data_IF_654226955611
#
_entry.id   IF_654226955611
#
_cell.length_a   1.000
_cell.length_b   1.000
_cell.length_c   1.000
_cell.angle_alpha   90.00
_cell.angle_beta   90.00
_cell.angle_gamma   90.00
#
_symmetry.space_group_name_H-M   'P 1'
#
loop_
_entity.id
_entity.type
_entity.pdbx_description
1 polymer ?
#
# COMPACT_ATOMS: atom_id res chain seq x y z
N UNK A 1 -10.93 9.79 -0.91
CA UNK A 1 -10.13 9.88 -1.77
C UNK A 1 -10.57 10.70 -3.14
N UNK A 2 -11.30 9.83 -3.84
CA UNK A 2 -11.69 11.07 -4.95
C UNK A 2 -12.33 12.75 -4.61
N UNK A 3 -12.79 13.24 -3.73
CA UNK A 3 -12.67 14.57 -3.75
C UNK A 3 -11.28 15.03 -3.38
N UNK A 4 -10.56 14.59 -2.68
CA UNK A 4 -8.88 15.49 -2.56
C UNK A 4 -8.59 15.28 -4.04
N UNK A 5 -8.92 14.45 -5.09
CA UNK A 5 -7.99 14.38 -6.55
C UNK A 5 -9.07 15.34 -6.97
N UNK A 6 -10.72 15.60 -7.14
CA UNK A 6 -11.09 16.49 -7.65
C UNK A 6 -11.00 18.13 -7.25
N UNK A 7 -10.70 18.22 -6.03
CA UNK A 7 -10.63 19.76 -5.91
C UNK A 7 -9.89 20.09 -4.87
N UNK A 8 -8.51 19.29 -4.97
CA UNK A 8 -7.19 19.60 -4.04
C UNK A 8 -7.57 18.97 -2.92
N UNK A 9 -6.49 18.90 -1.71
CA UNK A 9 -6.30 18.26 -0.58
C UNK A 9 -7.07 19.53 0.52
N UNK A 10 -6.03 20.70 0.46
CA UNK A 10 -6.27 21.96 1.30
C UNK A 10 -7.80 22.48 1.31
N UNK A 11 -8.72 22.27 -0.11
CA UNK A 11 -10.26 22.78 -0.39
C UNK A 11 -10.94 21.96 0.21
N UNK A 12 -11.02 20.74 0.54
CA UNK A 12 -12.06 19.93 0.84
C UNK A 12 -11.76 20.05 2.29
N UNK A 13 -13.34 20.57 2.97
CA UNK A 13 -13.35 20.35 4.12
C UNK A 13 -14.16 19.06 4.92
N UNK A 14 -14.61 18.67 6.26
CA UNK A 14 -15.08 17.59 6.76
C UNK A 14 -16.47 17.42 6.26
N UNK A 15 -16.77 18.74 6.09
CA UNK A 15 -18.67 18.88 5.80
C UNK A 15 -18.66 18.00 4.75
N UNK A 16 -17.70 18.60 3.60
CA UNK A 16 -17.78 18.31 2.27
C UNK A 16 -17.25 16.73 2.16
N UNK A 17 -16.79 15.99 3.07
CA UNK A 17 -16.16 14.69 3.21
C UNK A 17 -17.40 13.71 3.58
N UNK A 18 -18.20 14.10 4.69
CA UNK A 18 -19.54 13.40 5.20
C UNK A 18 -20.49 13.96 4.12
N UNK A 19 -20.58 14.71 3.73
CA UNK A 19 -21.88 15.11 3.05
C UNK A 19 -21.84 13.98 1.74
N UNK A 20 -20.54 13.64 1.49
CA UNK A 20 -20.42 12.78 0.00
C UNK A 20 -20.09 11.33 0.52
N UNK A 21 -20.13 10.93 1.90
CA UNK A 21 -20.71 9.96 2.75
C UNK A 21 -22.08 9.50 3.16
N UNK A 22 -22.82 10.55 2.99
CA UNK A 22 -23.82 10.62 2.99
C UNK A 22 -23.93 9.98 4.99
N UNK A 23 -23.46 11.21 5.71
CA UNK A 23 -23.33 10.47 7.34
C UNK A 23 -23.39 12.08 7.67
N UNK A 24 -23.78 12.15 8.88
CA UNK A 24 -23.58 13.15 9.72
C UNK A 24 -22.38 13.97 10.46
N UNK A 25 -21.76 15.26 10.37
CA UNK A 25 -20.37 15.80 10.83
C UNK A 25 -20.15 14.78 12.12
N UNK A 26 -21.06 14.90 13.07
CA UNK A 26 -20.92 14.23 14.11
C UNK A 26 -20.74 12.42 13.83
N UNK A 27 -21.08 11.68 13.21
CA UNK A 27 -21.03 10.24 12.68
C UNK A 27 -19.69 10.49 12.38
N UNK A 28 -19.15 11.29 11.35
CA UNK A 28 -17.82 11.80 10.76
C UNK A 28 -16.87 11.52 12.05
N UNK A 29 -16.71 12.71 13.27
CA UNK A 29 -15.73 12.44 13.94
C UNK A 29 -15.88 11.28 15.46
N UNK A 30 -17.00 10.20 15.61
CA UNK A 30 -16.74 9.20 15.73
C UNK A 30 -16.17 8.16 15.37
N UNK A 31 -15.66 8.19 14.06
CA UNK A 31 -15.10 7.62 13.11
C UNK A 31 -13.46 8.38 12.95
N UNK A 32 -13.16 9.72 12.64
CA UNK A 32 -11.98 9.95 11.92
C UNK A 32 -11.76 11.57 13.32
N UNK A 33 -10.70 11.63 13.63
CA UNK A 33 -10.54 13.13 13.91
C UNK A 33 -10.32 13.98 13.21
N UNK A 34 -10.08 13.31 12.16
CA UNK A 34 -10.12 14.66 10.85
C UNK A 34 -9.97 14.72 9.80
N UNK A 35 -9.88 15.44 8.22
CA UNK A 35 -9.54 14.60 6.78
C UNK A 35 -8.51 13.67 6.90
N UNK A 36 -7.39 14.20 7.69
CA UNK A 36 -6.12 13.68 7.84
C UNK A 36 -6.43 11.94 7.81
N UNK A 37 -7.40 11.39 8.89
CA UNK A 37 -7.60 10.50 9.11
C UNK A 37 -8.34 9.53 8.31
N UNK A 38 -8.92 10.08 7.16
CA UNK A 38 -9.59 9.33 6.46
C UNK A 38 -8.66 8.72 5.37
N UNK A 39 -7.19 9.87 5.25
CA UNK A 39 -6.14 9.17 4.19
C UNK A 39 -5.47 7.88 4.98
N UNK A 40 -5.09 8.09 6.37
CA UNK A 40 -4.35 7.57 7.14
C UNK A 40 -5.03 5.78 7.36
N UNK A 41 -6.24 5.95 7.81
CA UNK A 41 -6.99 5.01 8.53
C UNK A 41 -7.55 3.97 7.13
N UNK A 42 -7.22 2.50 7.55
CA UNK A 42 -7.40 1.65 6.29
C UNK A 42 -8.78 1.46 6.07
N UNK A 43 -9.93 1.08 5.19
CA UNK A 43 -11.19 1.13 4.77
C UNK A 43 -11.12 -0.55 5.37
N UNK A 44 -12.53 -0.95 6.18
CA UNK A 44 -13.02 -2.08 6.54
C UNK A 44 -12.60 -3.41 5.56
N UNK A 45 -13.40 -2.86 4.49
CA UNK A 45 -13.35 -3.00 2.83
C UNK A 45 -11.70 -4.00 2.41
N UNK A 46 -10.60 -2.56 2.44
CA UNK A 46 -9.60 -2.80 2.21
C UNK A 46 -8.59 -3.80 3.03
N UNK A 47 -8.96 -4.04 4.06
CA UNK A 47 -9.13 -4.75 5.55
C UNK A 47 -9.04 -6.76 4.92
N UNK A 48 -10.24 -6.66 4.33
CA UNK A 48 -11.22 -7.67 4.09
C UNK A 48 -10.23 -8.07 2.97
N UNK A 49 -9.98 -7.37 1.84
CA UNK A 49 -9.43 -7.84 0.63
C UNK A 49 -7.77 -7.60 0.89
N UNK A 50 -7.44 -7.10 1.79
CA UNK A 50 -6.06 -7.82 2.16
C UNK A 50 -6.07 -9.09 2.97
N UNK A 51 -7.09 -9.57 3.64
CA UNK A 51 -6.91 -10.62 4.49
C UNK A 51 -7.28 -11.98 3.30
N UNK A 52 -8.39 -11.89 2.62
CA UNK A 52 -8.45 -12.27 1.51
C UNK A 52 -7.10 -12.81 -0.07
N UNK A 53 -6.38 -11.86 -0.24
CA UNK A 53 -4.95 -12.21 -0.72
C UNK A 53 -4.02 -12.81 0.11
N UNK A 54 -4.03 -12.88 1.22
CA UNK A 54 -3.12 -13.67 2.23
C UNK A 54 -3.57 -15.33 2.38
N UNK A 55 -5.09 -15.26 2.84
CA UNK A 55 -5.49 -16.58 2.81
C UNK A 55 -5.52 -17.33 1.92
N UNK A 56 -5.77 -16.82 0.26
CA UNK A 56 -5.53 -17.95 -0.99
C UNK A 56 -3.84 -18.09 -1.61
N UNK A 57 -3.21 -18.16 -0.05
CA UNK A 57 -1.68 -18.25 -0.78
C UNK A 57 -1.46 -19.78 0.23
N UNK A 58 -0.90 -20.73 -0.27
CA UNK A 58 -0.25 -22.19 0.20
C UNK A 58 -0.23 -22.03 1.50
N UNK A 59 0.02 -23.20 2.58
CA UNK A 59 0.86 -22.73 3.38
C UNK A 59 2.24 -23.49 3.43
N UNK A 60 2.39 -24.24 2.35
CA UNK A 60 4.14 -25.09 1.99
C UNK A 60 4.21 -24.12 0.62
N UNK A 61 3.79 -23.04 0.06
CA UNK A 61 4.33 -22.10 -0.97
C UNK A 61 5.86 -21.87 -0.50
N UNK A 62 6.38 -21.52 -1.40
CA UNK A 62 7.99 -21.09 -0.83
C UNK A 62 7.87 -19.64 -0.42
N UNK A 63 8.24 -18.86 0.51
CA UNK A 63 8.15 -17.50 0.90
C UNK A 63 8.34 -16.50 0.02
N UNK A 64 8.74 -16.81 -0.91
CA UNK A 64 9.74 -15.88 -1.72
C UNK A 64 8.42 -15.23 -3.20
N UNK A 65 7.90 -16.53 -3.22
CA UNK A 65 7.05 -16.17 -4.53
C UNK A 65 5.73 -15.78 -3.86
N UNK A 66 5.27 -16.22 -3.01
CA UNK A 66 3.96 -16.21 -1.68
C UNK A 66 4.12 -14.54 -1.45
N UNK A 67 4.97 -13.82 -0.89
CA UNK A 67 5.29 -12.33 -0.58
C UNK A 67 5.36 -12.21 -2.14
N UNK A 68 5.78 -12.21 -3.13
CA UNK A 68 5.74 -11.30 -4.33
C UNK A 68 4.37 -10.92 -5.09
N UNK A 69 3.25 -12.44 -4.73
CA UNK A 69 2.24 -12.26 -5.18
C UNK A 69 1.54 -11.69 -4.42
N UNK A 70 1.27 -11.88 -2.84
CA UNK A 70 0.60 -11.09 -2.02
C UNK A 70 0.89 -9.13 -2.18
N UNK A 71 1.74 -9.02 -2.43
CA UNK A 71 2.13 -7.20 -2.56
C UNK A 71 1.66 -7.26 -3.56
N UNK A 72 2.36 -7.76 -5.10
CA UNK A 72 1.55 -6.84 -6.11
C UNK A 72 0.41 -6.95 -6.50
N UNK A 73 -0.50 -8.20 -5.82
CA UNK A 73 -1.91 -8.12 -5.62
C UNK A 73 -2.43 -7.18 -4.88
N UNK A 74 -2.03 -7.10 -3.41
CA UNK A 74 -2.10 -5.42 -2.86
C UNK A 74 -2.43 -4.10 -3.27
N UNK A 75 -0.84 -4.34 -3.90
CA UNK A 75 -1.04 -2.98 -4.82
C UNK A 75 -2.01 -2.70 -5.81
N UNK A 76 -2.46 -3.51 -6.41
CA UNK A 76 -3.84 -3.52 -7.68
C UNK A 76 -5.06 -3.71 -6.98
N UNK A 77 -5.29 -4.13 -5.63
CA UNK A 77 -6.42 -3.34 -4.92
C UNK A 77 -6.47 -2.51 -4.56
N UNK A 78 -5.08 -1.43 -4.30
CA UNK A 78 -5.28 -0.30 -3.50
C UNK A 78 -4.80 0.91 -4.70
N UNK A 79 -5.04 0.20 -6.11
CA UNK A 79 -4.48 1.36 -7.16
C UNK A 79 -5.40 2.62 -7.20
N UNK A 80 -6.72 2.90 -7.34
CA UNK A 80 -7.42 3.88 -7.09
C UNK A 80 -6.70 5.13 -6.10
N UNK A 81 -6.47 4.47 -4.48
CA UNK A 81 -5.41 5.19 -3.27
C UNK A 81 -4.27 5.61 -3.81
N UNK A 82 -3.17 4.44 -4.51
CA UNK A 82 -1.78 4.65 -4.60
C UNK A 82 -1.94 5.78 -5.66
N UNK A 83 -2.43 5.80 -6.82
CA UNK A 83 -3.20 7.01 -8.26
C UNK A 83 -3.48 8.58 -7.36
N UNK A 84 -4.40 7.82 -6.35
CA UNK A 84 -4.88 9.68 -5.50
C UNK A 84 -3.56 10.19 -4.70
N UNK A 85 -3.13 9.20 -4.34
CA UNK A 85 -1.91 9.69 -3.31
C UNK A 85 -0.66 10.16 -4.38
N UNK A 86 -0.60 10.09 -5.30
CA UNK A 86 0.93 10.24 -6.05
C UNK A 86 0.27 11.68 -6.53
N UNK A 87 -0.82 11.87 -7.41
CA UNK A 87 -1.49 12.82 -7.87
C UNK A 87 -1.07 14.08 -6.61
N UNK A 88 -1.68 14.02 -5.36
CA UNK A 88 -1.38 14.71 -3.94
C UNK A 88 -0.47 15.08 -3.67
N UNK A 89 0.67 14.28 -3.49
CA UNK A 89 1.67 14.21 -3.36
C UNK A 89 2.45 15.08 -4.61
N UNK A 90 2.42 15.15 -5.77
CA UNK A 90 2.73 15.83 -6.91
C UNK A 90 2.39 17.37 -6.81
N UNK A 91 0.69 17.40 -6.61
CA UNK A 91 0.32 18.35 -6.36
C UNK A 91 0.36 19.03 -4.36
N UNK A 92 0.82 18.95 -4.14
CA UNK A 92 1.73 19.71 -2.40
C UNK A 92 2.54 18.19 -1.59
N UNK A 93 3.78 18.71 -1.70
CA UNK A 93 4.47 18.01 -1.38
C UNK A 93 4.77 17.95 0.15
N UNK A 94 4.21 19.27 0.96
CA UNK A 94 3.68 19.49 2.16
C UNK A 94 2.82 17.85 2.76
N UNK A 95 2.08 17.35 2.27
CA UNK A 95 1.46 16.22 2.43
C UNK A 95 2.11 14.79 2.15
N UNK A 96 3.11 15.20 1.85
CA UNK A 96 3.76 14.03 1.47
C UNK A 96 4.03 13.09 2.91
N UNK A 97 4.12 13.16 3.90
CA UNK A 97 3.86 13.16 5.42
C UNK A 97 3.04 12.59 5.67
N UNK A 98 1.70 12.55 5.66
CA UNK A 98 0.53 12.18 5.77
C UNK A 98 0.36 11.27 5.59
N UNK A 99 0.77 10.29 4.14
CA UNK A 99 0.22 9.40 3.58
C UNK A 99 1.42 8.18 4.31
N UNK A 100 2.57 8.32 5.08
CA UNK A 100 3.14 7.31 6.15
C UNK A 100 2.62 6.54 6.80
N UNK A 101 1.49 6.96 7.42
CA UNK A 101 0.48 5.79 8.44
C UNK A 101 -0.03 4.82 8.07
N UNK A 102 -0.73 5.27 6.99
CA UNK A 102 -1.41 3.84 6.25
C UNK A 102 -0.69 3.04 6.13
N UNK A 103 0.70 3.40 5.39
CA UNK A 103 1.69 2.09 5.28
C UNK A 103 2.26 1.49 6.05
N UNK A 104 1.88 1.72 7.82
CA UNK A 104 2.61 0.96 8.58
C UNK A 104 1.74 -0.67 9.24
N UNK A 105 -0.25 -0.02 8.98
CA UNK A 105 -0.82 -1.61 8.73
C UNK A 105 -0.61 -2.42 8.48
N UNK A 106 -0.28 -2.10 7.17
CA UNK A 106 -0.12 -3.08 5.87
C UNK A 106 1.78 -3.73 6.05
N UNK A 107 2.53 -2.86 6.30
CA UNK A 107 3.88 -3.56 6.65
C UNK A 107 4.05 -4.37 8.02
N UNK A 108 3.08 -3.97 9.23
CA UNK A 108 2.67 -4.68 10.02
C UNK A 108 2.53 -5.82 10.09
N UNK A 109 1.16 -5.99 9.09
CA UNK A 109 0.45 -7.94 9.01
C UNK A 109 1.14 -7.87 8.37
N UNK A 110 2.03 -7.47 6.88
CA UNK A 110 3.03 -8.66 6.43
C UNK A 110 3.85 -9.20 7.27
N UNK A 111 4.38 -8.72 8.18
CA UNK A 111 5.24 -9.09 9.04
C UNK A 111 5.17 -10.39 9.67
N UNK A 112 3.57 -10.09 10.44
CA UNK A 112 3.07 -11.33 11.37
C UNK A 112 2.76 -12.18 10.40
N UNK A 113 2.17 -12.05 9.64
CA UNK A 113 2.55 -13.31 8.35
C UNK A 113 3.29 -14.07 8.05
N UNK A 114 4.10 -13.28 7.41
CA UNK A 114 6.18 -13.59 7.24
C UNK A 114 6.59 -14.50 8.43
N UNK A 115 6.28 -14.16 9.77
CA UNK A 115 6.24 -14.76 10.94
C UNK A 115 5.49 -16.13 11.11
N UNK A 116 4.73 -16.03 10.96
CA UNK A 116 4.04 -17.04 10.97
C UNK A 116 3.81 -18.46 10.27
N UNK A 117 3.90 -18.08 8.86
CA UNK A 117 4.60 -19.05 7.98
C UNK A 117 6.15 -19.70 7.97
N UNK A 118 6.97 -18.73 8.83
CA UNK A 118 8.21 -19.03 8.84
C UNK A 118 9.08 -19.56 9.80
N UNK A 119 9.40 -20.91 10.00
CA UNK A 119 10.50 -21.75 11.52
C UNK A 119 11.06 -20.40 12.49
N UNK A 120 11.27 -20.34 13.56
CA UNK A 120 11.45 -19.17 14.43
C UNK A 120 13.26 -18.93 13.74
N UNK A 121 13.90 -19.98 13.51
CA UNK A 121 15.56 -19.69 13.19
C UNK A 121 15.52 -19.17 11.86
N UNK A 122 14.53 -19.54 10.48
CA UNK A 122 14.35 -18.47 9.51
C UNK A 122 14.18 -17.24 9.65
N UNK A 123 13.26 -16.86 10.64
CA UNK A 123 12.66 -15.70 10.47
C UNK A 123 13.24 -14.16 10.35
N UNK A 124 14.71 -14.01 10.49
CA UNK A 124 15.69 -13.20 10.39
C UNK A 124 15.68 -13.29 8.99
N UNK A 125 15.88 -14.10 8.83
CA UNK A 125 15.94 -13.74 6.56
C UNK A 125 14.63 -13.64 6.11
N UNK A 126 13.35 -14.15 6.49
CA UNK A 126 12.15 -13.99 6.28
C UNK A 126 11.79 -12.76 6.22
N UNK A 127 12.36 -11.58 7.28
CA UNK A 127 11.60 -10.78 7.43
C UNK A 127 12.59 -9.39 6.47
N UNK A 128 14.41 -10.29 6.21
CA UNK A 128 14.75 -9.18 5.39
C UNK A 128 14.63 -9.16 3.99
N UNK A 129 13.78 -10.42 4.22
CA UNK A 129 13.10 -10.96 2.10
C UNK A 129 12.03 -9.24 2.12
N UNK A 130 11.14 -10.28 3.28
CA UNK A 130 9.52 -8.49 3.38
C UNK A 130 10.38 -6.99 2.96
N UNK A 131 11.50 -7.08 3.89
CA UNK A 131 12.05 -5.30 3.82
C UNK A 131 12.45 -6.10 2.32
N UNK A 132 13.42 -6.01 1.61
CA UNK A 132 13.88 -6.14 0.24
C UNK A 132 12.68 -6.17 -0.79
N UNK A 133 11.43 -6.50 -0.46
CA UNK A 133 10.39 -6.64 -1.26
C UNK A 133 9.73 -4.93 -1.37
N UNK A 134 9.70 -4.95 -0.08
CA UNK A 134 8.61 -3.69 0.60
C UNK A 134 9.93 -2.33 0.09
N UNK A 135 11.34 -2.61 -0.42
CA UNK A 135 12.00 -1.76 -1.12
C UNK A 135 11.95 -1.32 -2.30
N UNK A 136 11.88 -2.30 -3.19
CA UNK A 136 11.52 -2.80 -4.61
C UNK A 136 10.55 -2.12 -4.27
N UNK A 137 9.15 -2.34 -4.13
CA UNK A 137 8.01 -1.34 -4.30
C UNK A 137 7.82 0.17 -4.05
N UNK A 138 8.89 0.58 -3.02
CA UNK A 138 8.84 1.58 -3.12
C UNK A 138 9.25 2.36 -3.50
N UNK A 139 10.85 2.23 -4.20
CA UNK A 139 11.21 2.45 -5.38
C UNK A 139 10.73 2.32 -6.75
N UNK A 140 10.03 1.56 -7.30
CA UNK A 140 9.21 1.56 -8.24
C UNK A 140 7.77 2.19 -8.16
N UNK A 141 7.06 3.02 -7.04
CA UNK A 141 6.06 3.53 -6.74
C UNK A 141 7.32 4.91 -6.82
N UNK A 142 8.06 5.18 -6.56
CA UNK A 142 8.87 6.50 -6.33
C UNK A 142 8.92 6.99 -8.09
N UNK A 143 9.46 5.94 -9.04
CA UNK A 143 10.29 6.35 -10.48
C UNK A 143 8.32 6.75 -10.76
N UNK A 144 7.55 5.40 -10.80
CA UNK A 144 6.16 5.78 -11.05
C UNK A 144 5.37 7.69 -11.56
N UNK A 145 5.15 7.70 -12.46
CA UNK A 145 4.77 9.22 -12.62
C UNK A 145 2.81 9.13 -12.83
N UNK A 146 2.18 9.89 -12.12
CA UNK A 146 0.89 10.07 -11.81
C UNK A 146 -0.10 9.94 -13.45
N UNK A 147 0.98 10.42 -14.10
CA UNK A 147 0.12 10.43 -16.11
C UNK A 147 0.47 9.12 -16.70
N UNK A 148 0.96 8.08 -16.37
CA UNK A 148 1.36 6.95 -16.74
C UNK A 148 0.16 6.22 -15.94
N UNK A 149 -0.43 5.05 -17.25
CA UNK A 149 -0.93 4.02 -16.52
C UNK A 149 -0.19 3.06 -15.34
N UNK A 150 -1.14 2.69 -14.62
CA UNK A 150 -0.89 1.79 -13.32
C UNK A 150 -0.15 1.05 -13.40
N UNK A 151 -0.13 0.54 -14.56
CA UNK A 151 0.00 -1.47 -14.59
C UNK A 151 1.80 -1.02 -14.95
N UNK A 152 1.88 0.13 -15.69
CA UNK A 152 3.49 0.48 -15.62
C UNK A 152 4.28 0.39 -13.84
N UNK A 153 3.84 1.22 -12.74
CA UNK A 153 4.10 0.58 -11.78
C UNK A 153 4.29 -0.72 -11.78
N UNK A 154 3.08 -1.62 -11.98
CA UNK A 154 3.01 -3.05 -11.44
C UNK A 154 4.16 -3.89 -12.17
N UNK A 155 4.46 -3.44 -13.71
CA UNK A 155 5.52 -4.41 -14.55
C UNK A 155 6.89 -4.18 -13.83
N UNK A 156 7.50 -2.61 -13.83
CA UNK A 156 8.49 -2.53 -13.03
C UNK A 156 8.90 -3.00 -11.47
N UNK A 157 7.66 -3.09 -10.92
CA UNK A 157 7.49 -3.62 -9.55
C UNK A 157 7.88 -5.24 -9.56
N UNK A 158 7.35 -5.45 -10.61
CA UNK A 158 7.16 -7.24 -10.51
C UNK A 158 8.78 -7.49 -11.32
N UNK A 159 9.50 -6.60 -12.35
CA UNK A 159 10.64 -7.01 -12.73
C UNK A 159 11.54 -6.57 -11.36
N UNK A 160 11.51 -5.26 -10.66
CA UNK A 160 12.65 -5.45 -9.55
C UNK A 160 12.21 -6.77 -8.48
N UNK A 161 11.30 -7.39 -8.45
CA UNK A 161 10.60 -8.25 -7.21
C UNK A 161 11.46 -9.92 -8.04
N UNK A 162 11.25 -9.98 -9.61
CA UNK A 162 12.29 -10.90 -10.02
C UNK A 162 13.12 -10.68 -10.44
N UNK A 163 14.16 -9.95 -10.42
CA UNK A 163 15.68 -9.66 -10.61
C UNK A 163 16.39 -9.65 -9.16
N UNK A 164 15.65 -9.30 -7.93
CA UNK A 164 15.96 -9.55 -6.60
C UNK A 164 15.96 -11.00 -6.48
N UNK A 165 14.81 -11.80 -6.82
CA UNK A 165 14.78 -13.52 -6.88
C UNK A 165 16.44 -14.20 -7.57
N UNK A 166 16.49 -13.98 -8.62
CA UNK A 166 17.58 -13.88 -9.35
C UNK A 166 18.92 -13.70 -8.78
N UNK A 167 18.95 -12.79 -7.72
CA UNK A 167 20.44 -12.09 -7.34
C UNK A 167 20.32 -10.80 -7.60
N UNK A 168 21.50 -9.85 -6.78
CA UNK A 168 21.88 -8.49 -6.65
C UNK A 168 22.93 -8.22 -8.00
N UNK A 169 23.36 -9.04 -8.56
CA UNK A 169 24.32 -9.10 -9.36
C UNK A 169 23.83 -9.47 -10.77
N UNK A 170 24.40 -7.89 -11.74
CA UNK A 170 23.78 -8.23 -13.20
C UNK A 170 25.09 -9.78 -13.49
N UNK A 171 24.56 -10.32 -14.27
CA UNK A 171 25.89 -11.18 -14.96
C UNK A 171 25.94 -10.22 -15.96
N UNK A 172 27.77 -9.19 -15.61
CA UNK A 172 28.02 -8.46 -16.58
C UNK A 172 29.38 -8.20 -16.08
#
# INVERSE_FOLDING_TARGET
MRLFVEHGYESVTVEQIAAAAEVSRATFFNYFAGKEATITEPDPDEIAAWAEIRARRPADEPLWPALTAVVLESFRSSERSLVAQKRIKAASPALAGTFSRSSQWIARDLREWVDQRTPAEQRPWARLQLNVAMAALATAYEEWQADQPFERFVDTARAYLQRLAEGIHPSG
#
